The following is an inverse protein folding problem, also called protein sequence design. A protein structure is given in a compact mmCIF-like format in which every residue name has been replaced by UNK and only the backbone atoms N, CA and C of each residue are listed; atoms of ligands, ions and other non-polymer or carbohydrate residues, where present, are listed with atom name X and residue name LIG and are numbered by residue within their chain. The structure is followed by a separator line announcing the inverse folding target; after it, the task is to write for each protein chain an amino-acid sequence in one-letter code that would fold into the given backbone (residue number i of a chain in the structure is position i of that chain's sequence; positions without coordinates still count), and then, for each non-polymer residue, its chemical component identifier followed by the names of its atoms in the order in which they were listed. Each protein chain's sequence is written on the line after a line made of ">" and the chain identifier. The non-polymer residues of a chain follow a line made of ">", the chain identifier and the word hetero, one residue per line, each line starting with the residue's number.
data_IF_051954046784
#
_entry.id   IF_051954046784
#
_cell.length_a   1.000
_cell.length_b   1.000
_cell.length_c   1.000
_cell.angle_alpha   90.00
_cell.angle_beta   90.00
_cell.angle_gamma   90.00
#
_symmetry.space_group_name_H-M   'P 1'
#
loop_
_entity.id
_entity.type
_entity.pdbx_description
1 polymer ?
#
# COMPACT_ATOMS: atom_id res chain seq x y z
N UNK A 1 -11.98 29.20 -25.67
CA UNK A 1 -11.74 27.84 -25.95
C UNK A 1 -10.00 27.64 -25.81
N UNK A 2 -9.34 28.30 -26.25
CA UNK A 2 -7.96 27.46 -26.01
C UNK A 2 -7.51 27.94 -24.48
N UNK A 3 -7.98 28.99 -23.76
CA UNK A 3 -7.62 28.83 -22.40
C UNK A 3 -8.22 27.64 -21.31
N UNK A 4 -9.62 27.69 -21.61
CA UNK A 4 -10.11 26.10 -20.86
C UNK A 4 -9.66 25.34 -21.35
N UNK A 5 -8.84 24.50 -22.39
CA UNK A 5 -8.05 23.83 -22.29
C UNK A 5 -6.76 23.66 -22.26
N UNK A 6 -5.99 25.11 -21.94
CA UNK A 6 -5.02 24.64 -20.83
C UNK A 6 -5.66 24.69 -19.35
N UNK A 7 -6.46 25.39 -18.91
CA UNK A 7 -6.84 25.31 -17.40
C UNK A 7 -7.15 23.85 -17.22
N UNK A 8 -7.72 22.94 -18.52
CA UNK A 8 -8.26 21.40 -18.15
C UNK A 8 -7.04 20.89 -18.23
N UNK A 9 -6.01 21.16 -18.99
CA UNK A 9 -5.01 20.60 -18.85
C UNK A 9 -3.81 20.63 -17.65
N UNK A 10 -3.87 21.63 -16.53
CA UNK A 10 -3.06 22.43 -15.45
C UNK A 10 -4.06 21.71 -14.62
N UNK A 11 -5.22 21.45 -14.70
CA UNK A 11 -6.14 20.89 -12.96
C UNK A 11 -5.40 18.98 -13.38
N UNK A 12 -5.33 18.80 -14.56
CA UNK A 12 -5.02 17.14 -14.54
C UNK A 12 -3.56 17.00 -14.26
N UNK A 13 -2.65 18.18 -14.30
CA UNK A 13 -1.05 18.16 -13.58
C UNK A 13 -1.20 17.91 -12.07
N UNK A 14 -2.63 18.73 -11.35
CA UNK A 14 -2.45 18.81 -10.04
C UNK A 14 -3.00 17.57 -9.80
N UNK A 15 -3.77 16.40 -10.40
CA UNK A 15 -4.14 15.68 -10.31
C UNK A 15 -3.10 14.68 -10.13
N UNK A 16 -2.00 14.41 -11.10
CA UNK A 16 -1.41 13.79 -11.32
C UNK A 16 -0.05 14.19 -9.89
N UNK A 17 0.07 15.08 -9.40
CA UNK A 17 0.80 15.41 -8.42
C UNK A 17 0.23 14.75 -7.23
N UNK A 18 -0.95 15.50 -6.62
CA UNK A 18 -1.59 14.35 -5.86
C UNK A 18 -1.60 13.13 -5.83
N UNK A 19 -1.43 12.01 -7.15
CA UNK A 19 -1.37 10.89 -6.85
C UNK A 19 -0.45 10.65 -6.54
N UNK A 20 0.73 10.66 -6.81
CA UNK A 20 2.33 10.52 -6.96
C UNK A 20 2.50 10.84 -5.34
N UNK A 21 2.30 12.27 -5.13
CA UNK A 21 2.56 12.77 -3.69
C UNK A 21 2.28 12.27 -2.20
N UNK A 22 0.90 11.83 -2.51
CA UNK A 22 0.48 11.22 -1.34
C UNK A 22 0.48 9.92 -0.87
N UNK A 23 0.73 9.31 -2.48
CA UNK A 23 1.23 7.12 -2.27
C UNK A 23 2.56 7.78 -1.93
N UNK A 24 3.41 8.33 -2.28
CA UNK A 24 4.61 8.41 -2.36
C UNK A 24 5.30 8.53 -0.41
N UNK A 25 4.30 9.29 0.05
CA UNK A 25 4.16 10.17 1.39
C UNK A 25 3.69 8.51 2.35
N UNK A 26 2.63 8.19 1.17
CA UNK A 26 2.50 6.69 2.37
C UNK A 26 3.46 5.39 2.31
N UNK A 27 3.85 5.50 1.37
CA UNK A 27 5.00 4.21 0.61
C UNK A 27 6.34 4.99 2.16
N UNK A 28 7.05 6.08 2.13
CA UNK A 28 7.78 6.84 2.61
C UNK A 28 7.79 6.49 4.46
N UNK A 29 6.63 6.59 4.40
CA UNK A 29 6.11 6.80 6.29
C UNK A 29 6.05 4.99 6.59
N UNK A 30 5.55 4.02 5.65
CA UNK A 30 5.45 2.92 5.68
C UNK A 30 7.06 2.02 5.30
N UNK A 31 8.04 2.59 4.76
CA UNK A 31 8.65 2.10 4.97
C UNK A 31 9.88 2.71 6.07
N UNK A 32 9.54 3.25 6.07
CA UNK A 32 9.96 4.60 7.76
C UNK A 32 9.61 3.69 8.85
N UNK A 33 8.58 2.85 8.98
CA UNK A 33 8.44 1.88 10.03
C UNK A 33 8.75 0.38 10.08
N UNK A 34 8.82 -0.46 8.59
CA UNK A 34 9.06 -1.47 8.26
C UNK A 34 10.75 -1.24 8.43
N UNK A 35 11.41 -0.43 8.11
CA UNK A 35 12.83 -0.83 8.37
C UNK A 35 13.68 -0.26 9.92
N UNK A 36 13.08 0.42 10.60
CA UNK A 36 12.72 0.80 11.84
C UNK A 36 13.15 -0.76 12.92
N UNK A 37 11.90 -1.54 12.92
CA UNK A 37 11.74 -2.66 12.93
C UNK A 37 12.79 -3.83 12.48
N UNK A 38 13.13 -3.81 10.92
CA UNK A 38 14.03 -4.47 10.47
C UNK A 38 15.93 -4.21 10.72
N UNK A 39 16.15 -2.78 11.28
CA UNK A 39 17.63 -2.51 11.42
C UNK A 39 17.70 -3.73 13.10
N UNK A 40 16.54 -3.25 13.96
CA UNK A 40 16.50 -3.67 15.32
C UNK A 40 16.71 -5.35 15.39
N UNK A 41 15.82 -6.04 14.10
CA UNK A 41 16.11 -7.29 14.19
C UNK A 41 18.29 -7.35 13.81
N UNK A 42 18.00 -7.20 12.68
CA UNK A 42 19.64 -7.33 12.04
C UNK A 42 20.47 -6.97 13.17
N UNK A 43 20.27 -6.07 13.67
CA UNK A 43 20.98 -5.57 15.13
C UNK A 43 21.52 -7.13 16.14
N UNK A 44 20.34 -7.89 16.18
CA UNK A 44 20.44 -8.80 17.28
C UNK A 44 20.31 -9.95 16.82
N UNK A 45 20.25 -10.20 15.15
CA UNK A 45 20.51 -11.26 14.59
C UNK A 45 20.86 -11.49 12.82
N UNK A 46 21.83 -10.73 12.50
CA UNK A 46 22.62 -10.46 10.98
C UNK A 46 21.97 -11.22 10.14
N UNK A 47 21.51 -12.37 10.11
CA UNK A 47 20.95 -13.54 9.17
C UNK A 47 19.66 -12.92 8.85
N UNK A 48 19.00 -11.84 9.63
CA UNK A 48 17.11 -11.40 8.82
C UNK A 48 18.08 -10.16 8.50
N UNK A 49 18.89 -10.07 7.77
CA UNK A 49 19.04 -9.11 6.99
C UNK A 49 18.21 -9.28 5.74
N UNK A 50 18.43 -10.36 5.07
CA UNK A 50 17.47 -10.58 3.70
C UNK A 50 15.98 -10.18 4.02
N UNK A 51 15.29 -11.03 5.24
CA UNK A 51 13.87 -10.82 5.64
C UNK A 51 13.83 -9.48 6.15
N UNK A 52 14.24 -8.93 6.49
CA UNK A 52 13.84 -7.22 6.97
C UNK A 52 13.95 -6.33 5.72
N UNK A 53 14.82 -6.82 4.75
CA UNK A 53 14.62 -6.08 3.63
C UNK A 53 13.34 -6.25 2.79
N UNK A 54 13.29 -7.62 2.52
CA UNK A 54 11.67 -7.86 1.57
C UNK A 54 11.02 -7.23 2.39
N UNK A 55 10.49 -6.78 3.60
CA UNK A 55 9.55 -6.42 4.84
C UNK A 55 9.58 -4.97 4.21
N UNK A 56 10.87 -4.00 4.46
CA UNK A 56 10.90 -3.05 3.99
C UNK A 56 10.49 -2.30 2.52
N UNK A 57 10.41 -3.22 1.72
CA UNK A 57 10.20 -3.10 0.22
C UNK A 57 8.84 -2.72 0.26
N UNK A 58 7.74 -3.35 0.42
CA UNK A 58 6.61 -4.05 0.22
C UNK A 58 5.96 -2.83 0.54
N UNK A 59 5.70 -1.33 1.17
CA UNK A 59 5.12 -0.42 0.95
C UNK A 59 5.60 0.19 -0.26
N UNK A 60 6.79 0.33 -1.01
CA UNK A 60 7.31 1.19 -1.94
C UNK A 60 6.03 0.82 -3.03
N UNK A 61 5.47 -0.11 -3.41
CA UNK A 61 4.28 -0.50 -4.31
C UNK A 61 3.60 0.58 -4.46
N UNK A 62 3.75 1.25 -3.42
CA UNK A 62 2.57 2.28 -3.31
C UNK A 62 2.74 3.80 -3.99
N UNK A 63 3.75 4.33 -4.19
CA UNK A 63 4.45 5.11 -4.37
C UNK A 63 4.01 4.87 -6.18
N UNK A 64 4.43 3.62 -6.42
CA UNK A 64 4.58 3.32 -7.82
C UNK A 64 3.67 3.29 -8.57
N UNK A 65 2.23 2.89 -7.91
CA UNK A 65 0.75 2.71 -8.58
C UNK A 65 0.58 4.75 -8.53
N UNK A 66 0.80 5.14 -7.62
CA UNK A 66 0.62 6.83 -7.64
C UNK A 66 1.55 7.64 -9.07
N UNK A 67 2.49 6.90 -9.03
CA UNK A 67 3.30 7.20 -10.18
C UNK A 67 3.05 6.75 -11.42
N UNK A 68 2.16 5.99 -11.78
CA UNK A 68 2.26 5.21 -13.03
C UNK A 68 1.02 6.20 -13.21
N UNK A 69 -0.10 6.34 -12.00
CA UNK A 69 -1.12 7.41 -12.24
C UNK A 69 -1.01 8.18 -12.99
N UNK A 70 -0.07 9.54 -11.59
CA UNK A 70 0.50 10.97 -12.42
C UNK A 70 0.71 10.88 -14.04
N UNK A 71 1.95 9.49 -14.38
CA UNK A 71 2.33 9.67 -15.71
C UNK A 71 0.84 9.46 -16.97
N UNK A 72 -0.19 9.00 -16.24
CA UNK A 72 -1.25 8.46 -17.31
C UNK A 72 -1.83 9.83 -17.91
N UNK A 73 -2.00 10.54 -16.43
CA UNK A 73 -2.79 11.60 -16.19
C UNK A 73 -1.97 12.88 -16.97
N UNK A 74 -0.65 12.85 -16.83
CA UNK A 74 0.10 13.62 -17.76
C UNK A 74 0.11 13.34 -19.29
N UNK A 75 0.33 12.05 -19.70
CA UNK A 75 -0.01 11.94 -21.05
C UNK A 75 -1.54 12.05 -21.71
N UNK A 76 -2.50 12.07 -20.91
CA UNK A 76 -3.83 12.00 -21.55
C UNK A 76 -4.37 12.99 -21.21
N UNK A 77 -3.49 14.30 -20.76
CA UNK A 77 -3.77 15.67 -20.32
C UNK A 77 -3.00 16.57 -21.47
N UNK A 78 -2.58 15.92 -22.08
CA UNK A 78 -1.90 16.58 -23.33
C UNK A 78 -0.37 17.31 -22.86
N UNK A 79 -0.47 17.21 -21.38
CA UNK A 79 1.00 17.84 -21.44
C UNK A 79 1.75 17.34 -21.61
N UNK A 80 2.19 15.90 -22.06
CA UNK A 80 3.21 15.04 -22.54
C UNK A 80 2.79 14.39 -23.90
N UNK A 81 2.04 14.66 -24.25
CA UNK A 81 1.48 14.04 -25.72
C UNK A 81 -0.34 14.30 -25.82
N UNK A 82 -1.03 13.67 -26.70
CA UNK A 82 -2.59 13.45 -26.56
C UNK A 82 -3.16 15.52 -26.99
N UNK A 83 -4.39 15.19 -26.54
CA UNK A 83 -5.02 16.58 -26.42
C UNK A 83 -5.17 17.27 -25.25
N UNK A 84 -5.18 18.52 -25.62
CA UNK A 84 -5.29 19.26 -24.16
C UNK A 84 -7.14 18.90 -23.96
N UNK A 85 -7.26 18.70 -22.40
CA UNK A 85 -8.46 18.49 -21.72
C UNK A 85 -9.49 19.72 -21.68
N UNK A 86 -10.50 19.51 -21.54
CA UNK A 86 -11.79 20.36 -21.22
C UNK A 86 -11.59 20.70 -19.35
N UNK A 87 -12.00 21.70 -18.82
CA UNK A 87 -11.66 21.59 -17.34
C UNK A 87 -12.76 20.59 -16.73
N UNK A 88 -13.76 20.28 -17.16
CA UNK A 88 -14.96 18.92 -16.36
C UNK A 88 -13.61 17.89 -16.07
N UNK A 89 -12.68 17.50 -18.10
CA UNK A 89 -12.28 16.68 -17.60
C UNK A 89 -10.74 16.79 -16.32
N UNK A 90 -10.44 17.78 -16.75
CA UNK A 90 -9.60 18.15 -15.31
C UNK A 90 -9.74 17.99 -14.15
N UNK A 91 -10.72 18.46 -14.25
CA UNK A 91 -11.64 18.01 -12.39
C UNK A 91 -11.58 16.54 -12.57
N UNK A 92 -12.33 15.68 -12.92
CA UNK A 92 -11.91 14.36 -13.09
C UNK A 92 -10.74 14.17 -12.94
N UNK A 93 -9.60 14.82 -13.48
CA UNK A 93 -8.02 14.15 -13.09
C UNK A 93 -7.91 14.40 -11.72
N UNK A 94 -8.19 15.71 -10.88
CA UNK A 94 -7.91 15.44 -9.74
C UNK A 94 -8.33 14.94 -8.90
N UNK A 95 -9.87 14.02 -9.04
CA UNK A 95 -10.26 13.03 -8.42
C UNK A 95 -10.09 11.81 -8.50
N UNK A 96 -9.66 11.50 -9.47
CA UNK A 96 -8.35 10.49 -9.46
C UNK A 96 -7.56 10.62 -9.47
N UNK A 97 -6.60 11.52 -9.34
CA UNK A 97 -5.72 11.55 -8.83
C UNK A 97 -5.42 11.19 -6.78
N UNK A 98 -6.83 12.24 -6.54
CA UNK A 98 -6.87 12.37 -5.01
C UNK A 98 -7.49 10.37 -4.61
N UNK A 99 -8.10 9.65 -5.77
CA UNK A 99 -8.35 8.81 -4.93
C UNK A 99 -7.70 7.66 -4.81
N UNK A 100 -6.14 8.06 -5.69
CA UNK A 100 -5.09 6.68 -5.66
C UNK A 100 -4.46 7.37 -4.64
N UNK A 101 -4.00 8.85 -4.89
CA UNK A 101 -3.50 9.16 -3.75
C UNK A 101 -3.44 8.88 -2.25
N UNK A 102 -4.70 9.30 -1.78
CA UNK A 102 -4.93 8.68 -0.41
C UNK A 102 -5.01 7.45 -0.25
N UNK A 103 -5.38 6.83 -1.18
CA UNK A 103 -5.44 5.22 -1.07
C UNK A 103 -4.16 4.89 -1.00
N UNK A 104 -3.26 5.03 -1.89
CA UNK A 104 -1.38 4.49 -1.86
C UNK A 104 -1.27 5.18 -0.03
N UNK A 105 -1.57 6.42 0.40
CA UNK A 105 -1.02 7.24 1.78
C UNK A 105 -1.69 5.84 2.54
N UNK A 106 -2.80 5.68 3.39
CA UNK A 106 -3.52 4.25 3.78
C UNK A 106 -2.77 3.34 4.12
N UNK A 107 -3.29 2.73 2.27
CA UNK A 107 -1.97 1.43 2.09
C UNK A 107 -0.63 1.53 3.32
N UNK A 108 0.12 1.88 2.23
CA UNK A 108 1.42 2.20 2.36
C UNK A 108 1.58 2.35 4.24
N UNK A 109 1.25 3.26 4.65
CA UNK A 109 1.47 3.34 6.35
C UNK A 109 0.73 1.64 6.17
N UNK A 110 -0.31 0.94 6.37
CA UNK A 110 -0.70 0.20 6.57
C UNK A 110 -0.04 -1.17 6.57
N UNK A 111 0.76 -1.16 5.21
CA UNK A 111 1.94 -2.18 5.29
C UNK A 111 3.12 -2.08 6.00
N UNK A 112 3.21 -0.57 6.11
CA UNK A 112 4.66 -0.45 6.90
C UNK A 112 4.02 -0.97 8.36
N UNK A 113 2.99 -0.83 8.86
CA UNK A 113 2.69 -1.28 10.67
C UNK A 113 3.30 -2.77 10.47
N UNK A 114 1.73 -3.60 9.49
CA UNK A 114 1.99 -5.07 9.28
C UNK A 114 3.25 -5.89 8.70
N UNK A 115 4.32 -4.98 8.31
CA UNK A 115 5.99 -5.11 8.58
C UNK A 115 6.24 -5.32 9.27
N UNK A 116 6.45 -4.04 9.95
CA UNK A 116 7.01 -4.47 11.22
C UNK A 116 6.59 -5.22 12.31
N UNK A 117 5.35 -5.28 12.49
CA UNK A 117 4.97 -6.72 13.57
C UNK A 117 5.48 -7.90 12.50
N UNK A 118 5.51 -8.02 11.43
CA UNK A 118 5.87 -9.34 10.36
C UNK A 118 7.16 -9.70 10.77
N UNK A 119 8.06 -8.62 10.99
CA UNK A 119 9.24 -8.62 11.36
C UNK A 119 10.04 -9.27 12.85
N UNK A 120 8.82 -8.82 13.52
CA UNK A 120 9.09 -9.35 14.73
C UNK A 120 8.87 -10.47 15.10
N UNK A 121 7.99 -11.28 14.46
CA UNK A 121 7.32 -12.35 14.62
C UNK A 121 8.28 -13.72 13.53
N UNK A 122 9.76 -13.04 12.88
CA UNK A 122 9.81 -13.71 12.11
C UNK A 122 11.56 -13.98 12.75
N UNK A 123 11.46 -12.96 13.82
CA UNK A 123 13.15 -12.99 14.84
C UNK A 123 12.31 -13.96 15.92
N UNK A 124 11.01 -13.92 16.05
CA UNK A 124 10.74 -15.15 17.31
C UNK A 124 10.77 -16.78 16.48
N UNK A 125 9.63 -16.85 15.41
CA UNK A 125 9.44 -17.97 14.99
C UNK A 125 10.18 -17.54 12.68
N UNK A 126 11.30 -18.25 12.74
CA UNK A 126 11.57 -18.23 11.16
C UNK A 126 9.85 -18.60 10.35
N UNK A 127 9.73 -19.48 10.61
CA UNK A 127 8.79 -19.95 10.04
C UNK A 127 7.17 -18.96 9.44
N UNK A 128 6.86 -17.96 10.45
CA UNK A 128 6.05 -17.30 10.28
C UNK A 128 6.66 -16.30 8.83
N UNK A 129 7.72 -16.34 8.15
CA UNK A 129 8.10 -15.13 7.17
C UNK A 129 6.99 -15.44 6.13
N UNK A 130 6.56 -16.66 5.14
CA UNK A 130 5.63 -16.66 4.83
C UNK A 130 4.33 -16.01 4.71
N UNK A 131 4.01 -16.33 6.01
CA UNK A 131 2.67 -15.70 6.76
C UNK A 131 2.84 -14.38 6.90
N UNK A 132 3.73 -13.80 7.45
CA UNK A 132 4.12 -11.62 7.50
C UNK A 132 3.87 -11.43 6.04
N UNK A 133 4.46 -11.78 4.66
CA UNK A 133 4.23 -11.27 4.02
C UNK A 133 2.69 -11.53 3.20
N UNK A 134 1.96 -12.23 3.63
CA UNK A 134 0.48 -12.66 3.15
C UNK A 134 -0.22 -11.59 4.00
N UNK A 135 0.00 -11.08 5.43
CA UNK A 135 -0.27 -10.19 6.30
C UNK A 135 0.08 -8.96 5.57
N UNK A 136 1.07 -8.72 5.45
CA UNK A 136 1.12 -7.31 5.00
C UNK A 136 0.92 -6.36 3.66
N UNK A 137 0.60 -7.92 2.36
CA UNK A 137 -0.08 -7.90 1.36
C UNK A 137 -1.40 -7.23 1.41
N UNK A 138 -1.94 -7.94 2.65
CA UNK A 138 -3.01 -7.61 2.88
C UNK A 138 -3.70 -6.39 3.37
N UNK A 139 -2.87 -5.49 3.36
CA UNK A 139 -2.81 -4.64 3.77
C UNK A 139 -2.89 -3.51 2.21
N UNK A 140 -2.76 -3.86 1.20
CA UNK A 140 -2.60 -3.06 0.10
C UNK A 140 -4.30 -3.24 0.13
N UNK A 141 -4.80 -1.71 0.08
CA UNK A 141 -5.83 -1.14 0.02
C UNK A 141 -6.47 -2.12 -1.77
N UNK A 142 -5.50 -1.80 -2.51
CA UNK A 142 -5.58 -2.29 -3.99
C UNK A 142 -6.16 -3.97 -4.35
N UNK A 143 -5.62 -4.88 -3.28
CA UNK A 143 -6.35 -6.22 -3.45
C UNK A 143 -7.78 -6.20 -2.48
N UNK A 144 -8.04 -5.12 -2.17
CA UNK A 144 -9.29 -5.20 -1.44
C UNK A 144 -10.45 -4.96 -2.63
N UNK A 145 -10.08 -4.31 -3.40
CA UNK A 145 -11.91 -4.06 -4.12
C UNK A 145 -12.09 -4.96 -5.13
N UNK A 146 -10.98 -6.19 -5.78
CA UNK A 146 -11.70 -7.56 -6.59
C UNK A 146 -12.60 -8.66 -5.55
N UNK A 147 -12.07 -8.89 -4.24
CA UNK A 147 -12.11 -9.51 -3.40
C UNK A 147 -12.93 -8.93 -2.47
N UNK A 148 -13.44 -8.20 -2.29
CA UNK A 148 -14.77 -7.57 -1.36
C UNK A 148 -15.45 -8.59 -1.00
N UNK A 149 -16.14 -8.76 -2.27
CA UNK A 149 -17.44 -9.81 -2.97
C UNK A 149 -16.97 -11.10 -2.46
N UNK A 150 -15.75 -11.94 -2.38
CA UNK A 150 -15.43 -12.89 -1.97
C UNK A 150 -14.94 -13.06 -0.45
N UNK A 151 -14.14 -12.26 0.53
CA UNK A 151 -13.62 -12.25 1.66
C UNK A 151 -15.24 -12.15 2.53
N UNK A 152 -16.47 -11.57 1.71
CA UNK A 152 -17.93 -11.80 2.62
C UNK A 152 -18.27 -13.80 2.73
N UNK A 153 -17.33 -13.96 1.76
CA UNK A 153 -17.89 -15.94 1.66
C UNK A 153 -16.94 -16.51 2.63
N UNK A 154 -15.84 -15.91 2.70
CA UNK A 154 -14.91 -16.80 3.96
C UNK A 154 -15.43 -16.15 4.98
N UNK A 155 -16.42 -16.70 5.25
CA UNK A 155 -16.55 -17.08 7.02
C UNK A 155 -15.44 -17.81 7.80
N UNK A 156 -14.74 -16.65 8.19
CA UNK A 156 -13.83 -17.40 8.77
C UNK A 156 -14.36 -18.35 10.00
N UNK A 157 -13.94 -19.23 10.54
CA UNK A 157 -14.69 -20.36 11.07
C UNK A 157 -13.87 -19.94 12.49
N UNK A 158 -13.69 -18.67 13.05
CA UNK A 158 -13.39 -18.48 14.11
C UNK A 158 -13.51 -19.34 15.32
N UNK A 159 -14.61 -20.36 14.95
CA UNK A 159 -15.22 -21.21 16.06
C UNK A 159 -13.88 -22.29 15.98
N UNK A 160 -12.94 -22.61 14.81
CA UNK A 160 -12.47 -23.40 15.12
C UNK A 160 -11.41 -22.96 15.45
N UNK A 161 -10.69 -21.81 15.25
CA UNK A 161 -9.03 -21.66 15.45
C UNK A 161 -9.40 -21.51 17.40
N UNK A 162 -10.84 -20.81 17.90
CA UNK A 162 -10.84 -20.27 19.33
C UNK A 162 -10.78 -21.92 19.87
N UNK A 163 -11.06 -22.94 19.45
CA UNK A 163 -11.27 -24.26 20.00
C UNK A 163 -9.87 -25.01 20.00
N UNK A 164 -9.28 -24.62 18.90
CA UNK A 164 -7.89 -25.66 19.22
C UNK A 164 -6.92 -24.48 19.80
N UNK A 165 -6.93 -23.27 20.52
CA UNK A 165 -6.00 -22.31 21.38
C UNK A 165 -7.02 -22.39 22.68
N UNK A 166 -7.80 -22.60 23.11
CA UNK A 166 -8.39 -22.87 24.11
C UNK A 166 -8.00 -24.61 24.70
N UNK A 167 -8.21 -25.13 23.65
CA UNK A 167 -7.70 -26.32 24.05
C UNK A 167 -6.10 -26.89 24.27
N UNK A 168 -5.61 -25.46 23.40
CA UNK A 168 -4.14 -25.74 23.63
C UNK A 168 -3.67 -24.92 25.61
N UNK A 169 -4.25 -23.98 25.56
CA UNK A 169 -4.00 -23.46 26.80
C UNK A 169 -4.68 -23.96 28.31
N UNK A 170 -5.78 -25.12 27.94
CA UNK A 170 -6.70 -25.76 29.36
C UNK A 170 -5.64 -27.45 29.69
N UNK A 171 -4.65 -27.57 28.37
CA UNK A 171 -3.83 -28.63 28.56
C UNK A 171 -2.67 -27.85 29.47
N UNK A 172 -1.98 -26.92 29.68
CA UNK A 172 -1.25 -26.75 29.96
C UNK A 172 -1.39 -26.41 32.09
N UNK A 173 -2.43 -26.16 32.22
CA UNK A 173 -3.00 -26.29 34.17
C UNK A 173 -2.78 -27.61 34.54
#
# INVERSE_FOLDING_TARGET
>A
MAAELALGSALAAIGAGVAVGFAALGSGIGQGIASSASVGAVAEDSSMFAQGLVFTAIPETQAIYGFLIAILLLVFSGIMGGSALGVTSGLVAIGAGAAVGFGGLGSGMGQGIASSASVGAVVEEPSMFAQGLVFTAXXSGYLRFPYSYSFISIRWNTRSISKKYLKAYAFNK
#
